data_IF_897191971858
#
_entry.id   IF_897191971858
#
_cell.length_a   1.000
_cell.length_b   1.000
_cell.length_c   1.000
_cell.angle_alpha   90.00
_cell.angle_beta   90.00
_cell.angle_gamma   90.00
#
_symmetry.space_group_name_H-M   'P 1'
#
loop_
_entity.id
_entity.type
_entity.pdbx_description
1 polymer ?
#
# COMPACT_ATOMS: atom_id res chain seq x y z
N UNK A 1 2.82 -12.55 -6.72
CA UNK A 1 1.29 -12.24 -6.05
C UNK A 1 0.78 -11.10 -6.83
N UNK A 2 -0.22 -10.88 -7.04
CA UNK A 2 -0.27 -9.43 -7.47
C UNK A 2 -1.49 -8.71 -6.42
N UNK A 3 -1.30 -7.38 -6.08
CA UNK A 3 -2.18 -6.71 -5.17
C UNK A 3 -2.53 -5.52 -5.64
N UNK A 4 -3.88 -5.07 -5.43
CA UNK A 4 -4.18 -3.89 -5.93
C UNK A 4 -3.90 -2.76 -4.88
N UNK A 5 -4.06 -1.57 -6.15
CA UNK A 5 -3.50 -0.15 -5.53
C UNK A 5 -4.40 0.29 -5.17
N UNK A 6 -4.56 0.59 -3.55
CA UNK A 6 -5.24 1.52 -3.61
C UNK A 6 -5.67 3.30 -2.74
N UNK A 7 -4.40 3.35 -2.95
CA UNK A 7 -3.94 4.85 -3.28
C UNK A 7 -2.46 5.12 -2.85
N UNK A 8 -1.69 5.83 -2.28
CA UNK A 8 -0.66 6.66 -2.10
C UNK A 8 -0.66 7.45 -0.91
N UNK A 9 0.62 7.19 -0.07
CA UNK A 9 0.90 7.86 0.94
C UNK A 9 2.73 8.01 1.29
N UNK A 10 2.59 9.18 0.99
CA UNK A 10 4.25 9.56 0.96
C UNK A 10 5.15 8.67 0.28
N UNK A 11 5.00 8.80 -0.96
CA UNK A 11 5.23 7.95 -2.21
C UNK A 11 5.38 5.91 -1.86
N UNK A 12 4.66 5.79 -1.26
CA UNK A 12 4.05 4.70 -1.19
C UNK A 12 2.92 4.58 -1.72
N UNK A 13 3.29 3.28 -2.56
CA UNK A 13 1.51 2.81 -3.05
C UNK A 13 0.65 2.01 -1.90
N UNK A 14 -0.33 2.14 -1.45
CA UNK A 14 -0.86 1.26 -0.47
C UNK A 14 -1.42 0.39 -1.10
N UNK A 15 -1.56 -1.07 -0.60
CA UNK A 15 -2.06 -1.87 -1.69
C UNK A 15 -2.28 -2.87 -0.84
N UNK A 16 -4.48 -3.41 -1.27
CA UNK A 16 -5.31 -4.07 -0.41
C UNK A 16 -5.41 -5.28 -0.61
N UNK A 17 -5.04 -6.54 0.16
CA UNK A 17 -5.11 -7.77 -0.52
C UNK A 17 -5.82 -8.58 0.94
N UNK A 18 -7.05 -9.53 0.60
CA UNK A 18 -7.72 -9.87 1.79
C UNK A 18 -8.01 -9.27 3.37
N UNK A 19 -8.17 -7.99 2.99
CA UNK A 19 -8.26 -7.01 4.43
C UNK A 19 -7.15 -7.14 4.98
N UNK A 20 -6.04 -6.76 4.57
CA UNK A 20 -4.44 -6.42 4.77
C UNK A 20 -3.94 -5.41 3.92
N UNK A 21 -3.22 -4.29 4.72
CA UNK A 21 -2.92 -3.61 4.36
C UNK A 21 -1.33 -3.68 3.70
N UNK A 22 -0.64 -3.44 2.80
CA UNK A 22 0.60 -3.33 2.67
C UNK A 22 0.78 -2.05 1.55
N UNK A 23 2.12 -2.28 1.74
CA UNK A 23 3.32 -0.80 0.97
C UNK A 23 3.78 -1.29 0.16
N UNK A 24 4.21 -0.40 -0.73
CA UNK A 24 5.04 -0.59 -1.97
C UNK A 24 5.53 0.94 -2.02
N UNK A 25 7.11 0.62 -2.15
CA UNK A 25 8.01 2.12 -2.39
C UNK A 25 7.84 2.25 -3.73
N UNK A 26 7.15 2.81 -4.55
CA UNK A 26 7.19 3.27 -6.36
C UNK A 26 6.29 4.76 -6.30
N UNK A 27 7.14 5.45 -7.51
CA UNK A 27 6.13 6.33 -7.79
C UNK A 27 4.68 6.29 -8.21
N UNK A 28 3.27 6.88 -8.23
CA UNK A 28 2.13 7.08 -8.91
C UNK A 28 1.93 7.05 -10.46
N UNK A 29 3.47 6.99 -11.31
CA UNK A 29 3.30 6.83 -12.81
C UNK A 29 3.20 5.47 -12.81
N UNK A 30 4.37 4.82 -11.96
CA UNK A 30 4.74 3.24 -12.05
C UNK A 30 3.45 2.40 -11.56
N UNK A 31 2.92 2.56 -10.21
CA UNK A 31 1.70 1.83 -10.20
C UNK A 31 0.54 2.70 -9.56
N UNK A 32 -0.70 3.12 -10.94
CA UNK A 32 -1.49 4.29 -10.64
C UNK A 32 -2.60 3.58 -9.67
N UNK A 33 -3.35 4.55 -9.08
CA UNK A 33 -4.62 3.83 -8.15
C UNK A 33 -5.55 3.23 -9.15
N UNK A 34 -6.37 2.52 -8.45
CA UNK A 34 -7.12 1.09 -9.27
C UNK A 34 -6.11 0.09 -10.08
N UNK A 35 -5.01 0.24 -10.37
CA UNK A 35 -4.33 -1.13 -10.61
C UNK A 35 -4.09 -1.93 -10.12
N UNK A 36 -3.78 -2.91 -10.54
CA UNK A 36 -3.22 -4.54 -10.09
C UNK A 36 -1.58 -4.67 -10.09
N UNK A 37 -0.86 -4.47 -9.11
CA UNK A 37 0.85 -5.02 -9.34
C UNK A 37 1.02 -5.92 -8.72
N UNK A 38 2.34 -6.39 -9.39
CA UNK A 38 2.60 -7.57 -8.83
C UNK A 38 3.56 -7.31 -7.31
N UNK A 39 3.35 -7.64 -6.20
CA UNK A 39 4.08 -7.05 -5.15
C UNK A 39 5.07 -8.16 -4.63
N UNK A 40 5.51 -8.60 -5.37
CA UNK A 40 7.35 -8.95 -5.32
C UNK A 40 8.16 -8.52 -4.38
N UNK A 41 7.82 -7.27 -3.83
CA UNK A 41 8.20 -5.68 -3.73
C UNK A 41 7.44 -5.39 -2.36
N UNK A 42 6.14 -5.86 -2.27
CA UNK A 42 5.18 -5.44 -1.54
C UNK A 42 5.65 -5.66 0.03
N UNK A 43 5.53 -4.85 0.79
CA UNK A 43 5.68 -5.74 2.68
C UNK A 43 4.18 -4.76 3.38
N UNK A 44 4.37 -5.59 4.26
CA UNK A 44 3.30 -4.98 5.45
C UNK A 44 3.56 -3.60 5.91
N UNK A 45 2.32 -3.29 5.78
CA UNK A 45 2.15 -1.85 6.53
C UNK A 45 2.87 -1.98 8.02
N UNK A 46 3.06 -3.03 8.85
CA UNK A 46 3.57 -3.51 10.34
C UNK A 46 5.20 -3.14 10.01
N UNK A 47 5.69 -2.94 9.37
CA UNK A 47 6.95 -2.74 9.03
C UNK A 47 7.19 -1.36 8.94
N UNK A 48 6.23 -0.52 8.76
CA UNK A 48 6.67 0.81 8.88
C UNK A 48 6.40 1.30 10.33
N UNK A 49 6.61 2.57 10.90
CA UNK A 49 6.53 3.20 11.84
C UNK A 49 5.12 3.60 12.55
N UNK A 50 5.07 3.38 13.62
CA UNK A 50 3.66 2.73 14.54
C UNK A 50 3.06 3.93 14.19
N UNK A 51 3.02 5.54 13.34
CA UNK A 51 2.64 6.71 13.41
C UNK A 51 2.34 6.78 12.19
N UNK A 52 2.82 5.81 11.11
CA UNK A 52 2.79 5.65 9.42
C UNK A 52 1.47 4.85 9.18
N UNK A 53 1.27 3.97 10.29
CA UNK A 53 0.71 2.72 10.38
C UNK A 53 -0.61 3.21 10.92
N UNK A 54 -0.71 3.91 11.59
CA UNK A 54 -2.22 4.21 12.30
C UNK A 54 -2.80 5.32 11.09
N UNK A 55 -1.86 5.92 10.40
CA UNK A 55 -2.48 7.19 9.51
C UNK A 55 -2.86 6.60 8.17
N UNK A 56 -2.13 5.14 8.04
CA UNK A 56 -2.65 4.12 6.67
C UNK A 56 -3.64 3.38 7.12
N UNK A 57 -3.82 3.11 8.25
CA UNK A 57 -5.12 2.48 8.82
C UNK A 57 -6.28 3.24 9.26
N UNK A 58 -6.35 4.35 9.20
CA UNK A 58 -7.19 5.16 9.25
C UNK A 58 -7.96 5.75 7.84
N UNK A 59 -6.69 6.00 6.76
CA UNK A 59 -7.36 6.46 5.64
C UNK A 59 -7.78 4.95 4.82
N UNK A 60 -7.45 3.91 4.90
CA UNK A 60 -7.50 2.62 3.72
C UNK A 60 -7.77 1.08 4.90
N UNK A 61 -7.76 1.59 6.25
CA UNK A 61 -8.38 0.24 6.76
C UNK A 61 -10.27 -0.07 6.90
N UNK A 62 -11.00 1.33 5.84
CA UNK A 62 -12.45 0.81 5.75
C UNK A 62 -12.37 0.15 5.08
#
# INVERSE_FOLDING_TARGET
MSYYVSGYYQEKAILKKEGQLFFLKCEEADAPTGTMVQGNTARLITELPEKEQQEICQIYAS
#
